data_IF_644994837113
#
_entry.id   IF_644994837113
#
_cell.length_a   1.000
_cell.length_b   1.000
_cell.length_c   1.000
_cell.angle_alpha   90.00
_cell.angle_beta   90.00
_cell.angle_gamma   90.00
#
_symmetry.space_group_name_H-M   'P 1'
#
loop_
_entity.id
_entity.type
_entity.pdbx_description
1 polymer ?
#
# COMPACT_ATOMS: atom_id res chain seq x y z
N UNK A 1 -8.38 -20.28 28.38
CA UNK A 1 -8.68 -20.09 26.83
C UNK A 1 -7.42 -19.89 26.31
N UNK A 2 -6.23 -20.94 25.97
CA UNK A 2 -4.96 -20.14 25.45
C UNK A 2 -5.13 -19.94 23.61
N UNK A 3 -4.50 -18.62 23.81
CA UNK A 3 -4.31 -18.36 22.48
C UNK A 3 -3.70 -19.02 22.14
N UNK A 4 -4.07 -19.06 20.25
CA UNK A 4 -3.36 -19.82 19.03
C UNK A 4 -2.45 -19.22 18.31
N UNK A 5 -1.58 -19.45 18.70
CA UNK A 5 -0.26 -19.77 17.84
C UNK A 5 -0.09 -19.11 16.29
N UNK A 6 -1.18 -19.18 15.80
CA UNK A 6 -1.29 -18.84 14.36
C UNK A 6 -1.69 -17.60 13.84
N UNK A 7 -1.78 -16.84 14.73
CA UNK A 7 -2.57 -14.95 14.14
C UNK A 7 -1.11 -14.15 14.02
N UNK A 8 0.21 -14.62 13.74
CA UNK A 8 0.92 -13.64 13.75
C UNK A 8 1.50 -13.29 12.03
N UNK A 9 0.50 -13.69 11.00
CA UNK A 9 1.28 -13.71 9.96
C UNK A 9 0.66 -12.51 8.73
N UNK A 10 -0.07 -11.09 9.91
CA UNK A 10 -0.14 -10.17 8.65
C UNK A 10 -0.30 -8.80 9.68
N UNK A 11 0.73 -8.95 11.04
CA UNK A 11 0.50 -7.26 11.71
C UNK A 11 0.49 -6.18 10.34
N UNK A 12 1.01 -6.02 9.48
CA UNK A 12 1.36 -5.31 8.28
C UNK A 12 0.16 -4.41 8.23
N UNK A 13 -0.92 -4.98 7.98
CA UNK A 13 -2.13 -4.71 7.43
C UNK A 13 -3.10 -4.43 8.49
N UNK A 14 -2.99 -4.58 10.09
CA UNK A 14 -4.06 -4.43 10.54
C UNK A 14 -3.48 -3.03 11.92
N UNK A 15 -2.60 -2.43 11.59
CA UNK A 15 -2.07 -2.17 12.85
C UNK A 15 -2.48 -0.49 12.76
N UNK A 16 -2.74 0.15 12.08
CA UNK A 16 -3.99 1.17 11.65
C UNK A 16 -4.76 1.55 13.46
N UNK A 17 -5.36 0.37 14.03
CA UNK A 17 -6.36 0.53 15.31
C UNK A 17 -4.76 1.29 16.45
N UNK A 18 -3.87 1.40 16.05
CA UNK A 18 -2.98 1.71 17.13
C UNK A 18 -2.36 3.03 16.90
N UNK A 19 -3.14 3.78 15.64
CA UNK A 19 -2.96 5.28 15.74
C UNK A 19 -3.01 6.21 16.86
N UNK A 20 -2.63 7.31 17.35
CA UNK A 20 -2.41 8.09 18.75
C UNK A 20 -3.60 8.73 18.70
N UNK A 21 -4.21 9.21 17.75
CA UNK A 21 -5.14 9.90 17.12
C UNK A 21 -4.60 11.37 18.03
N UNK A 22 -3.50 12.06 17.66
CA UNK A 22 -3.17 13.49 18.18
C UNK A 22 -2.19 13.82 16.83
N UNK A 23 -2.17 15.06 17.13
CA UNK A 23 -1.09 15.50 16.78
C UNK A 23 0.55 15.82 16.94
N UNK A 24 1.00 14.70 16.92
CA UNK A 24 2.51 14.63 17.39
C UNK A 24 3.57 15.92 16.64
N UNK A 25 4.65 15.83 17.31
CA UNK A 25 5.91 16.44 16.71
C UNK A 25 6.20 15.90 15.57
N UNK A 26 6.77 16.89 14.68
CA UNK A 26 7.06 16.01 12.76
C UNK A 26 8.27 15.34 13.20
N UNK A 27 8.80 14.51 12.03
CA UNK A 27 9.83 13.38 12.11
C UNK A 27 10.45 14.00 11.40
N UNK A 28 11.97 14.40 12.17
CA UNK A 28 13.11 15.04 11.78
C UNK A 28 13.97 14.54 12.54
N UNK A 29 15.26 15.38 11.78
CA UNK A 29 16.66 14.91 11.90
C UNK A 29 17.52 13.74 11.62
N UNK A 30 16.34 12.70 11.29
CA UNK A 30 16.88 11.58 10.32
C UNK A 30 17.73 12.36 9.42
N UNK A 31 16.80 13.34 8.38
CA UNK A 31 17.46 13.43 7.17
C UNK A 31 18.32 14.74 7.38
N UNK A 32 19.27 14.84 8.64
CA UNK A 32 20.65 15.54 8.73
C UNK A 32 21.66 14.33 9.30
N UNK A 33 21.20 13.22 9.06
CA UNK A 33 22.39 11.95 9.42
C UNK A 33 22.67 11.56 7.38
N UNK A 34 24.46 11.10 7.44
CA UNK A 34 25.44 10.47 6.61
C UNK A 34 23.88 9.46 6.18
N UNK A 35 23.59 9.40 4.67
CA UNK A 35 23.21 8.16 4.29
C UNK A 35 24.54 7.11 3.99
N UNK A 36 24.28 5.54 4.52
CA UNK A 36 24.91 5.25 4.91
C UNK A 36 24.56 3.36 4.10
N UNK A 37 25.88 2.41 4.15
CA UNK A 37 24.82 0.95 3.77
C UNK A 37 24.36 0.00 4.90
N UNK A 38 23.28 -0.74 4.28
CA UNK A 38 21.99 -1.59 5.15
C UNK A 38 22.65 -1.61 6.54
N UNK A 39 24.44 -2.60 6.37
CA UNK A 39 24.99 -2.85 7.22
C UNK A 39 25.17 -2.04 8.47
N UNK A 40 25.83 -0.97 7.71
CA UNK A 40 25.89 0.05 8.95
C UNK A 40 24.68 1.13 9.19
N UNK A 41 23.62 0.80 8.64
CA UNK A 41 22.04 1.09 9.06
C UNK A 41 21.47 0.95 10.34
N UNK A 42 22.12 -0.48 10.45
CA UNK A 42 21.20 -1.76 11.53
C UNK A 42 22.05 -1.23 12.87
N UNK A 43 23.25 -0.94 12.54
CA UNK A 43 23.97 -1.05 13.70
C UNK A 43 23.64 -0.39 15.32
N UNK A 44 22.71 0.47 15.70
CA UNK A 44 22.28 0.94 16.39
C UNK A 44 21.11 0.34 17.00
N UNK A 45 20.50 -0.89 15.75
CA UNK A 45 19.39 -1.49 16.05
C UNK A 45 19.41 -3.16 16.90
N UNK A 46 20.95 -3.65 16.42
CA UNK A 46 21.17 -4.79 16.63
C UNK A 46 20.89 -5.33 18.33
N UNK A 47 20.65 -4.55 18.87
CA UNK A 47 20.01 -4.97 20.48
C UNK A 47 18.77 -4.47 20.82
N UNK A 48 17.81 -3.82 19.41
CA UNK A 48 16.33 -3.30 19.96
C UNK A 48 15.79 -4.78 18.51
N UNK A 49 16.11 -5.39 17.42
CA UNK A 49 15.13 -5.73 16.68
C UNK A 49 16.08 -7.01 16.73
N UNK A 50 15.64 -7.94 17.71
CA UNK A 50 15.79 -9.48 16.99
C UNK A 50 16.35 -9.48 15.75
N UNK A 51 17.28 -10.71 15.94
CA UNK A 51 17.65 -11.42 14.45
C UNK A 51 17.76 -10.29 13.28
N UNK A 52 18.16 -9.16 13.37
CA UNK A 52 18.02 -7.90 12.42
C UNK A 52 19.84 -8.12 11.47
N UNK A 53 20.39 -8.65 11.53
CA UNK A 53 21.61 -8.41 11.36
C UNK A 53 21.39 -10.07 9.84
N UNK A 54 21.22 -11.16 10.46
CA UNK A 54 20.68 -11.95 9.49
C UNK A 54 19.81 -11.50 8.66
N UNK A 55 18.98 -10.97 8.84
CA UNK A 55 17.32 -10.38 8.19
C UNK A 55 17.76 -9.86 7.16
N UNK A 56 18.93 -8.20 7.56
CA UNK A 56 19.88 -7.65 6.57
C UNK A 56 20.43 -8.03 5.48
N UNK A 57 21.37 -9.49 6.28
CA UNK A 57 21.87 -10.36 5.39
C UNK A 57 21.20 -10.54 4.05
N UNK A 58 20.42 -11.76 4.52
CA UNK A 58 19.11 -11.72 3.55
C UNK A 58 18.46 -10.73 2.60
N UNK A 59 17.88 -9.91 3.04
CA UNK A 59 17.64 -8.36 2.13
C UNK A 59 18.69 -8.25 1.08
N UNK A 60 19.67 -8.15 1.85
CA UNK A 60 20.59 -7.84 0.92
C UNK A 60 21.40 -8.49 0.11
N UNK A 61 21.28 -10.14 0.18
CA UNK A 61 21.28 -11.07 -0.83
C UNK A 61 20.20 -11.60 -1.73
N UNK A 62 18.84 -10.96 -1.56
CA UNK A 62 17.87 -11.14 -2.52
C UNK A 62 17.99 -9.87 -3.53
N UNK A 63 18.39 -8.95 -2.83
CA UNK A 63 18.37 -7.51 -3.83
C UNK A 63 19.64 -7.00 -5.00
N UNK A 64 20.24 -7.88 -5.38
CA UNK A 64 21.37 -7.30 -5.77
C UNK A 64 21.45 -7.11 -7.18
N UNK A 65 20.55 -7.14 -7.85
CA UNK A 65 19.97 -6.59 -9.34
C UNK A 65 18.74 -5.63 -8.95
N UNK A 66 18.80 -4.53 -8.49
CA UNK A 66 17.34 -4.03 -7.85
C UNK A 66 17.26 -3.32 -9.04
N UNK A 67 15.33 -3.09 -8.71
CA UNK A 67 14.98 -2.06 -10.39
C UNK A 67 15.01 -1.06 -9.65
N UNK A 68 14.32 -0.06 -10.62
CA UNK A 68 13.74 1.43 -9.91
C UNK A 68 15.02 2.38 -9.91
N UNK A 69 15.94 2.21 -10.38
CA UNK A 69 17.58 2.92 -9.98
C UNK A 69 17.94 2.86 -8.70
N UNK A 70 17.26 1.95 -7.62
CA UNK A 70 17.95 1.57 -6.22
C UNK A 70 19.40 1.02 -6.11
N UNK A 71 19.96 1.33 -5.09
CA UNK A 71 20.90 0.56 -5.22
C UNK A 71 20.58 -0.81 -4.27
N UNK A 72 21.89 -1.28 -3.79
CA UNK A 72 21.42 -3.03 -3.01
C UNK A 72 20.64 -2.39 -2.02
N UNK A 73 21.65 -1.50 -1.29
CA UNK A 73 21.28 -1.06 0.35
C UNK A 73 19.47 -0.56 0.26
N UNK A 74 19.79 0.21 -0.72
CA UNK A 74 18.41 0.90 -0.74
C UNK A 74 16.96 -0.10 -0.88
N UNK A 75 17.45 -0.89 -1.84
CA UNK A 75 15.95 -1.97 -2.20
C UNK A 75 16.17 -2.77 -0.64
N UNK A 76 17.45 -3.25 -0.69
CA UNK A 76 17.40 -4.10 0.65
C UNK A 76 16.85 -3.65 2.02
N UNK A 77 16.66 -2.22 2.06
CA UNK A 77 16.09 -1.59 3.17
C UNK A 77 14.64 -1.75 3.33
N UNK A 78 13.97 -1.35 2.06
CA UNK A 78 12.81 -1.78 1.76
C UNK A 78 12.10 -3.36 1.94
N UNK A 79 13.47 -3.96 1.26
CA UNK A 79 13.09 -5.61 1.57
C UNK A 79 12.93 -6.16 3.41
N UNK A 80 13.87 -5.82 3.67
CA UNK A 80 13.71 -5.76 5.50
C UNK A 80 12.75 -5.00 6.12
N UNK A 81 12.04 -3.85 5.68
CA UNK A 81 11.10 -3.42 6.10
C UNK A 81 10.00 -3.96 6.09
N UNK A 82 9.72 -5.12 4.91
CA UNK A 82 8.70 -5.72 4.54
C UNK A 82 8.38 -7.00 5.22
N UNK A 83 9.81 -7.29 5.34
CA UNK A 83 9.93 -8.69 6.24
C UNK A 83 9.23 -9.08 7.23
N UNK A 84 8.18 -10.32 7.33
CA UNK A 84 7.68 -10.40 8.94
C UNK A 84 8.89 -11.91 9.58
N UNK A 85 8.51 -11.41 11.05
CA UNK A 85 9.16 -11.94 12.01
C UNK A 85 8.65 -11.27 13.25
N UNK A 86 8.45 -12.31 14.49
CA UNK A 86 8.32 -11.79 15.98
C UNK A 86 9.71 -10.60 15.96
N UNK A 87 8.73 -9.04 16.68
CA UNK A 87 9.51 -7.82 16.86
C UNK A 87 10.35 -7.55 15.29
N UNK A 88 9.78 -7.81 13.99
CA UNK A 88 10.15 -7.41 13.18
C UNK A 88 10.32 -5.98 12.95
N UNK A 89 11.20 -5.69 11.96
CA UNK A 89 11.92 -4.32 11.79
C UNK A 89 10.31 -3.11 11.68
N UNK A 90 9.30 -3.68 10.57
CA UNK A 90 8.06 -2.98 10.29
C UNK A 90 7.38 -3.00 11.85
N UNK A 91 6.93 -3.76 12.56
CA UNK A 91 6.38 -3.55 13.85
C UNK A 91 7.17 -2.78 14.90
N UNK A 92 8.40 -2.69 15.45
CA UNK A 92 9.29 -2.10 15.66
C UNK A 92 8.80 -0.66 15.41
N UNK A 93 9.50 -0.77 14.06
CA UNK A 93 9.72 1.27 13.84
C UNK A 93 8.25 1.62 13.90
N UNK A 94 7.01 1.02 13.17
CA UNK A 94 6.39 1.45 13.90
C UNK A 94 5.39 1.99 14.71
N UNK A 95 5.58 1.18 15.90
CA UNK A 95 5.09 1.43 17.26
C UNK A 95 5.93 2.40 17.62
N UNK A 96 7.53 2.79 17.38
CA UNK A 96 8.00 3.76 17.78
C UNK A 96 8.07 5.15 17.13
N UNK A 97 7.37 4.72 15.79
CA UNK A 97 7.05 6.28 15.08
C UNK A 97 5.69 6.83 15.79
N UNK A 98 4.85 6.34 16.65
CA UNK A 98 3.63 6.82 17.34
C UNK A 98 3.81 7.14 19.24
N UNK A 99 5.42 7.26 19.41
CA UNK A 99 5.64 7.65 20.65
C UNK A 99 5.59 9.51 20.19
N UNK A 100 5.24 9.84 21.81
CA UNK A 100 5.49 11.29 21.46
C UNK A 100 6.56 11.79 21.84
N UNK A 101 7.63 10.52 22.55
CA UNK A 101 9.11 11.36 22.80
C UNK A 101 9.65 10.80 21.55
N UNK A 102 10.11 11.60 20.33
CA UNK A 102 11.14 12.13 19.58
C UNK A 102 12.36 11.12 19.34
N UNK A 103 12.62 11.15 21.25
CA UNK A 103 14.23 11.19 21.40
C UNK A 103 13.88 9.13 20.92
N UNK A 104 13.32 8.81 20.71
CA UNK A 104 13.24 7.05 20.64
C UNK A 104 13.41 6.69 19.39
N UNK A 105 12.90 7.61 18.59
CA UNK A 105 13.56 7.40 16.76
C UNK A 105 15.21 7.29 16.72
N UNK A 106 16.21 8.31 17.49
CA UNK A 106 17.30 8.23 17.43
C UNK A 106 18.24 6.99 17.16
N UNK A 107 17.76 5.93 17.57
CA UNK A 107 18.50 4.56 16.98
C UNK A 107 18.32 4.30 16.19
N UNK A 108 16.97 4.90 15.51
CA UNK A 108 16.83 4.49 13.70
C UNK A 108 16.77 5.65 13.05
N UNK A 109 17.41 6.52 13.03
CA UNK A 109 17.66 7.54 12.17
C UNK A 109 18.40 7.18 11.02
N UNK A 110 19.74 6.57 11.04
CA UNK A 110 20.72 5.97 10.23
C UNK A 110 20.13 4.68 8.96
N UNK A 111 18.50 3.98 9.77
CA UNK A 111 18.03 3.28 8.84
C UNK A 111 16.68 3.89 8.20
N UNK A 112 16.03 5.03 9.12
CA UNK A 112 15.40 5.85 8.08
C UNK A 112 15.53 6.50 7.05
N UNK A 113 17.12 7.09 7.29
CA UNK A 113 17.41 7.98 6.65
C UNK A 113 17.63 6.96 5.25
N UNK A 114 18.07 5.84 5.23
CA UNK A 114 18.19 4.71 4.41
C UNK A 114 16.91 4.79 3.65
N UNK A 115 15.85 3.96 4.17
CA UNK A 115 14.88 3.77 4.01
C UNK A 115 14.33 4.52 3.10
N UNK A 116 14.02 5.80 3.87
CA UNK A 116 13.29 6.85 3.20
C UNK A 116 14.16 7.40 2.21
N UNK A 117 15.42 7.04 1.82
CA UNK A 117 15.98 7.96 0.70
C UNK A 117 15.23 6.68 -0.43
N UNK A 118 15.58 5.65 -0.21
CA UNK A 118 14.83 4.84 -1.60
C UNK A 118 13.35 4.82 -1.73
N UNK A 119 12.55 5.08 -0.50
CA UNK A 119 11.32 5.27 -0.94
C UNK A 119 10.75 6.82 -1.69
N UNK A 120 11.54 7.73 -1.36
CA UNK A 120 11.61 9.21 -2.19
C UNK A 120 11.88 8.87 -3.56
N UNK A 121 13.57 8.24 -3.80
CA UNK A 121 13.57 7.71 -5.41
C UNK A 121 12.44 6.92 -6.36
N UNK A 122 11.35 6.18 -5.36
CA UNK A 122 10.33 5.50 -5.86
C UNK A 122 9.55 6.51 -6.70
N UNK A 123 8.71 6.69 -8.24
CA UNK A 123 7.67 7.34 -8.09
C UNK A 123 6.62 7.55 -7.37
N UNK A 124 5.75 8.57 -6.97
CA UNK A 124 4.76 8.57 -6.49
C UNK A 124 3.86 8.35 -7.33
N UNK A 125 2.33 7.75 -6.92
CA UNK A 125 1.34 7.14 -7.65
C UNK A 125 0.01 8.32 -7.06
N UNK A 126 -0.89 8.82 -7.47
CA UNK A 126 -2.43 8.91 -7.32
C UNK A 126 -3.33 8.34 -7.80
N UNK A 127 -4.10 7.22 -6.26
CA UNK A 127 -4.97 6.49 -6.82
C UNK A 127 -5.32 6.04 -6.13
N UNK A 128 -6.52 5.20 -5.69
CA UNK A 128 -7.47 4.78 -4.36
C UNK A 128 -6.83 3.20 -4.07
N UNK A 129 -6.56 3.46 -2.84
CA UNK A 129 -6.13 2.38 -2.48
C UNK A 129 -6.92 1.84 -1.10
N UNK A 130 -7.01 0.19 -0.84
CA UNK A 130 -7.87 0.21 0.20
C UNK A 130 -6.86 -0.72 1.31
N UNK A 131 -7.69 -0.29 2.75
CA UNK A 131 -6.61 -1.35 3.57
C UNK A 131 -8.17 -1.28 4.87
N UNK A 132 -7.68 -2.51 5.11
CA UNK A 132 -9.07 -3.76 5.95
C UNK A 132 -8.40 -3.57 7.56
N UNK A 133 -9.01 -3.50 8.53
CA UNK A 133 -8.68 -3.63 9.67
C UNK A 133 -9.89 -4.83 10.50
N UNK A 134 -9.59 -5.50 10.87
CA UNK A 134 -10.24 -6.44 11.63
C UNK A 134 -10.31 -6.25 12.71
N UNK A 135 -12.20 -7.41 13.45
CA UNK A 135 -12.44 -6.78 14.74
C UNK A 135 -12.48 -5.51 15.50
N UNK A 136 -12.58 -4.31 14.98
CA UNK A 136 -13.05 -3.12 14.78
C UNK A 136 -13.83 -2.33 14.16
N UNK A 137 -14.91 -1.47 14.95
CA UNK A 137 -15.32 -0.61 14.13
C UNK A 137 -14.13 0.66 14.85
N UNK A 138 -13.89 2.10 13.70
CA UNK A 138 -12.93 2.87 13.94
C UNK A 138 -13.53 3.92 13.12
N UNK A 139 -14.91 4.01 12.94
CA UNK A 139 -15.71 5.35 12.56
C UNK A 139 -15.90 6.42 14.38
N UNK A 140 -15.90 6.08 15.27
CA UNK A 140 -15.50 6.90 16.35
C UNK A 140 -14.16 7.70 16.44
N UNK A 141 -12.85 6.81 15.94
CA UNK A 141 -11.87 7.36 15.78
C UNK A 141 -11.55 8.22 15.02
N UNK A 142 -12.05 8.06 14.05
CA UNK A 142 -12.35 8.65 12.86
C UNK A 142 -13.13 9.85 12.21
N UNK A 143 -13.44 10.32 12.97
CA UNK A 143 -14.89 11.22 12.71
C UNK A 143 -14.82 12.28 11.43
N UNK A 144 -15.96 12.45 11.02
CA UNK A 144 -16.46 12.83 9.68
C UNK A 144 -16.16 14.41 9.10
N UNK A 145 -15.41 14.88 8.33
CA UNK A 145 -14.98 16.21 8.20
C UNK A 145 -13.72 16.63 9.00
N UNK A 146 -13.48 15.57 10.09
CA UNK A 146 -12.18 16.14 10.50
C UNK A 146 -10.83 15.08 9.97
N UNK A 147 -9.92 15.99 10.40
CA UNK A 147 -8.65 15.96 9.49
C UNK A 147 -7.32 14.55 10.79
N UNK A 148 -6.52 13.76 10.12
CA UNK A 148 -5.66 12.79 11.06
C UNK A 148 -4.61 12.71 10.40
N UNK A 149 -3.27 11.75 11.36
CA UNK A 149 -2.38 12.19 11.08
C UNK A 149 -1.87 10.51 11.01
N UNK A 150 -1.43 10.05 9.95
CA UNK A 150 -0.88 8.49 9.94
C UNK A 150 0.27 8.49 10.15
N UNK A 151 1.21 8.28 11.57
CA UNK A 151 2.00 8.82 11.92
C UNK A 151 3.10 7.30 12.01
N UNK A 152 2.50 6.32 11.27
CA UNK A 152 2.97 4.93 10.80
C UNK A 152 3.30 5.13 9.23
N UNK A 153 4.20 4.39 8.71
CA UNK A 153 4.26 3.97 7.68
C UNK A 153 2.77 2.90 7.53
N UNK A 154 2.04 2.87 6.34
CA UNK A 154 0.50 1.87 5.60
C UNK A 154 0.59 1.19 4.84
N UNK A 155 1.12 -0.10 5.16
CA UNK A 155 0.55 -0.88 3.77
C UNK A 155 -0.69 -0.88 3.34
N UNK A 156 -1.17 -0.80 2.16
CA UNK A 156 -2.38 -0.74 1.38
C UNK A 156 -2.15 -1.35 -0.03
N UNK A 157 -3.40 -1.69 0.12
CA UNK A 157 -3.25 -2.54 -1.73
C UNK A 157 -4.27 -1.67 -2.80
N UNK A 158 -4.07 -1.56 -4.16
CA UNK A 158 -5.27 -1.59 -5.28
C UNK A 158 -5.93 -2.24 -5.70
N UNK A 159 -5.98 -3.93 -4.40
CA UNK A 159 -6.93 -4.43 -5.53
C UNK A 159 -7.76 -5.11 -4.11
N UNK A 160 -8.62 -4.59 -4.28
CA UNK A 160 -9.79 -4.40 -3.18
C UNK A 160 -10.00 -6.02 -3.14
N UNK A 161 -10.51 -6.83 -3.83
CA UNK A 161 -10.38 -8.07 -3.96
C UNK A 161 -9.61 -9.52 -2.81
N UNK A 162 -8.45 -8.57 -2.79
CA UNK A 162 -7.75 -9.05 -2.06
C UNK A 162 -8.04 -8.98 -0.61
N UNK A 163 -8.70 -8.16 -0.42
CA UNK A 163 -9.07 -7.71 1.13
C UNK A 163 -10.56 -9.01 1.48
N UNK A 164 -10.90 -9.46 0.84
CA UNK A 164 -11.71 -10.65 0.73
C UNK A 164 -11.24 -11.85 1.47
N UNK A 165 -9.78 -12.29 1.64
CA UNK A 165 -8.83 -12.81 2.85
C UNK A 165 -9.16 -13.00 3.88
N UNK A 166 -9.24 -14.09 4.70
CA UNK A 166 -9.38 -14.18 6.30
C UNK A 166 -7.68 -13.76 6.63
N UNK A 167 -7.03 -13.59 5.64
CA UNK A 167 -5.27 -12.83 6.04
C UNK A 167 -5.54 -11.71 6.45
N UNK A 168 -6.54 -10.62 5.69
CA UNK A 168 -6.34 -9.66 5.50
C UNK A 168 -8.02 -9.14 6.21
N UNK A 169 -8.84 -8.30 5.52
CA UNK A 169 -10.21 -7.90 6.10
C UNK A 169 -11.40 -9.07 6.63
N UNK A 170 -11.31 -10.36 5.39
CA UNK A 170 -12.22 -11.64 5.80
C UNK A 170 -13.61 -11.05 5.05
N UNK A 171 -14.66 -11.32 5.32
CA UNK A 171 -16.22 -11.62 4.89
C UNK A 171 -16.78 -11.35 6.08
N UNK A 172 -16.57 -11.94 7.44
CA UNK A 172 -17.62 -11.63 8.50
C UNK A 172 -17.07 -11.06 9.77
N UNK A 173 -17.74 -10.72 10.62
CA UNK A 173 -17.17 -10.15 12.63
C UNK A 173 -17.31 -8.94 11.19
N UNK A 174 -17.52 -7.89 13.16
CA UNK A 174 -16.94 -6.56 13.28
C UNK A 174 -15.31 -6.32 12.50
N UNK A 175 -15.62 -4.82 11.51
CA UNK A 175 -14.49 -4.80 10.57
C UNK A 175 -14.49 -3.43 9.96
N UNK A 176 -13.21 -3.17 9.56
CA UNK A 176 -13.19 -1.23 9.20
C UNK A 176 -12.33 -1.55 7.86
N UNK A 177 -13.02 -1.42 6.83
CA UNK A 177 -11.92 -0.83 5.22
C UNK A 177 -11.79 0.36 5.20
N UNK A 178 -10.96 0.53 4.96
CA UNK A 178 -10.35 2.06 4.64
C UNK A 178 -10.41 2.27 3.55
N UNK A 179 -11.18 3.10 2.15
CA UNK A 179 -11.27 3.51 0.94
C UNK A 179 -10.10 5.12 0.90
N UNK A 180 -9.16 4.93 0.43
CA UNK A 180 -8.23 6.73 0.30
C UNK A 180 -7.87 7.02 -0.59
N UNK A 181 -8.06 7.81 -1.55
CA UNK A 181 -7.28 8.53 -2.15
C UNK A 181 -5.65 9.21 -1.65
N UNK A 182 -4.82 8.12 -1.95
CA UNK A 182 -3.59 8.71 -2.07
C UNK A 182 -2.94 9.33 -3.34
N UNK A 183 -2.28 10.71 -2.71
CA UNK A 183 -1.38 11.33 -3.22
C UNK A 183 -0.07 10.79 -3.81
N UNK A 184 0.69 10.52 -2.54
CA UNK A 184 2.05 10.22 -2.95
C UNK A 184 2.18 8.39 -2.61
N UNK A 185 1.43 7.78 -2.59
CA UNK A 185 1.72 6.21 -2.59
C UNK A 185 2.40 5.55 -3.01
N UNK A 186 3.47 5.01 -2.42
CA UNK A 186 4.51 4.27 -2.79
C UNK A 186 4.64 2.31 -3.50
N UNK A 187 4.52 2.22 -4.47
CA UNK A 187 4.16 1.15 -5.42
C UNK A 187 5.91 0.46 -4.91
N UNK A 188 5.78 -0.72 -4.02
CA UNK A 188 7.01 -1.34 -3.47
C UNK A 188 7.13 -2.85 -3.83
N UNK A 189 6.07 -2.96 -4.31
CA UNK A 189 6.07 -4.28 -5.13
C UNK A 189 7.71 -5.10 -5.51
N UNK A 190 8.57 -4.50 -6.19
CA UNK A 190 9.75 -5.00 -6.91
C UNK A 190 10.40 -4.95 -6.01
N UNK A 191 10.37 -4.24 -4.47
CA UNK A 191 11.38 -4.78 -3.35
C UNK A 191 11.04 -4.79 -2.26
N UNK A 192 9.70 -5.33 -2.19
CA UNK A 192 8.96 -6.27 -1.29
C UNK A 192 9.60 -8.01 -0.71
N UNK A 193 9.16 -8.12 0.25
CA UNK A 193 9.42 -9.65 0.50
C UNK A 193 8.05 -10.43 -0.08
N UNK A 194 7.11 -9.79 0.00
CA UNK A 194 5.22 -10.09 -0.95
C UNK A 194 5.89 -9.64 -2.10
N UNK A 195 6.00 -9.80 -2.88
CA UNK A 195 5.94 -9.13 -4.08
C UNK A 195 4.28 -9.69 -4.62
N UNK A 196 3.59 -10.27 -4.52
CA UNK A 196 2.32 -10.77 -4.96
C UNK A 196 0.98 -10.04 -4.39
N UNK A 197 1.48 -9.03 -3.56
CA UNK A 197 0.51 -8.21 -2.62
C UNK A 197 -0.31 -6.79 -3.30
N UNK A 198 0.65 -6.61 -4.16
CA UNK A 198 1.05 -5.00 -4.81
C UNK A 198 0.79 -4.11 -4.09
N UNK A 199 1.77 -4.19 -3.09
CA UNK A 199 1.22 -3.70 -1.92
C UNK A 199 2.07 -1.78 -2.43
N UNK A 200 1.00 -1.05 -2.06
CA UNK A 200 1.41 0.77 -2.12
C UNK A 200 2.11 1.25 -0.61
N UNK A 201 2.62 1.38 -0.25
CA UNK A 201 3.32 2.05 0.72
C UNK A 201 2.66 3.38 1.29
N UNK A 202 1.98 4.04 2.18
CA UNK A 202 1.79 5.56 2.66
C UNK A 202 2.94 5.05 3.48
N UNK A 203 3.46 6.98 3.45
CA UNK A 203 4.28 7.07 4.19
C UNK A 203 3.79 7.81 5.55
N UNK A 204 4.96 8.00 6.56
CA UNK A 204 4.60 8.05 7.40
C UNK A 204 3.77 9.85 7.66
N UNK A 205 3.58 10.40 8.88
CA UNK A 205 3.25 11.75 8.63
C UNK A 205 2.02 12.41 7.88
N UNK A 206 1.81 10.86 7.19
CA UNK A 206 0.51 11.32 5.78
C UNK A 206 -0.63 11.91 6.45
N UNK A 207 -1.17 13.06 6.18
CA UNK A 207 -2.10 13.59 6.64
C UNK A 207 -3.39 13.27 5.71
N UNK A 208 -4.46 13.13 6.21
CA UNK A 208 -5.58 13.37 5.94
C UNK A 208 -6.89 13.45 5.83
N UNK A 209 -7.98 14.25 5.58
CA UNK A 209 -9.41 14.19 5.71
C UNK A 209 -10.28 13.01 5.60
N UNK A 210 -10.92 12.98 6.73
CA UNK A 210 -11.91 12.11 6.78
C UNK A 210 -13.57 12.43 5.87
N UNK A 211 -13.84 11.78 4.70
CA UNK A 211 -14.89 12.58 3.80
C UNK A 211 -16.14 11.74 4.18
N UNK A 212 -16.37 10.17 4.74
CA UNK A 212 -17.56 9.77 4.99
C UNK A 212 -17.78 8.42 5.52
N UNK A 213 -18.62 7.99 6.47
CA UNK A 213 -18.39 6.90 6.48
C UNK A 213 -20.09 6.13 6.29
N UNK A 214 -19.88 4.76 5.94
CA UNK A 214 -20.83 4.03 5.39
C UNK A 214 -20.79 2.90 6.18
N UNK A 215 -21.85 2.12 6.82
CA UNK A 215 -21.83 0.94 7.47
C UNK A 215 -22.93 0.18 6.33
N UNK A 216 -21.85 -0.66 6.07
CA UNK A 216 -21.86 -1.73 4.34
C UNK A 216 -23.07 -2.65 4.82
N UNK A 217 -23.31 -2.81 6.26
CA UNK A 217 -23.77 -4.34 7.03
C UNK A 217 -23.04 -5.55 7.13
N UNK A 218 -23.42 -6.34 8.01
CA UNK A 218 -22.66 -7.50 8.44
C UNK A 218 -21.10 -7.62 9.17
N UNK A 219 -21.39 -6.48 9.72
CA UNK A 219 -20.44 -5.66 10.74
C UNK A 219 -19.50 -4.98 9.83
N UNK A 220 -19.92 -4.77 8.55
CA UNK A 220 -18.77 -3.78 7.90
C UNK A 220 -18.60 -2.38 7.72
N UNK A 221 -17.78 -1.59 8.36
CA UNK A 221 -17.85 -0.29 8.18
C UNK A 221 -16.68 0.55 7.39
N UNK A 222 -16.92 1.10 6.37
CA UNK A 222 -16.17 1.81 5.43
C UNK A 222 -15.68 3.40 5.52
N UNK A 223 -14.57 3.69 5.56
CA UNK A 223 -14.26 5.22 5.83
C UNK A 223 -13.54 5.42 4.62
N UNK A 224 -13.71 6.60 4.27
CA UNK A 224 -13.87 7.15 3.19
C UNK A 224 -12.76 8.52 3.15
N UNK A 225 -11.38 8.29 3.16
CA UNK A 225 -10.42 9.22 3.26
C UNK A 225 -9.69 10.32 2.18
N UNK A 226 -9.03 10.93 2.37
CA UNK A 226 -8.16 11.45 0.78
C UNK A 226 -7.23 12.01 1.65
N UNK A 227 -5.93 12.09 1.10
CA UNK A 227 -4.34 12.54 1.50
C UNK A 227 -4.54 13.79 0.89
N UNK A 228 -4.35 15.03 1.80
CA UNK A 228 -4.65 16.30 1.93
C UNK A 228 -3.12 16.85 1.13
N UNK A 229 -3.74 17.37 -0.04
CA UNK A 229 -2.68 17.82 -1.24
C UNK A 229 -1.97 18.65 -0.56
N UNK A 230 -2.39 19.55 -0.03
CA UNK A 230 -1.19 21.27 0.75
C UNK A 230 -1.53 21.29 2.11
N UNK A 231 -0.62 20.13 2.54
CA UNK A 231 -0.54 20.50 4.36
C UNK A 231 -0.24 21.91 4.91
N UNK A 232 -0.14 22.87 6.18
CA UNK A 232 0.15 23.68 5.64
C UNK A 232 1.49 23.40 6.75
N UNK A 233 2.24 22.10 6.98
CA UNK A 233 3.37 21.69 7.62
C UNK A 233 3.52 20.44 7.24
N UNK A 234 4.78 20.00 6.80
CA UNK A 234 5.06 18.72 6.84
C UNK A 234 5.07 17.95 7.85
N UNK A 235 4.51 16.74 8.25
CA UNK A 235 5.22 15.71 9.25
C UNK A 235 6.15 14.74 9.13
N UNK A 236 6.83 14.62 8.22
CA UNK A 236 8.00 13.85 7.67
C UNK A 236 8.99 14.73 7.22
N UNK A 237 9.89 15.21 7.47
CA UNK A 237 10.84 16.24 6.61
C UNK A 237 11.28 15.26 5.53
N UNK A 238 11.57 15.92 4.21
CA UNK A 238 12.34 14.40 3.01
C UNK A 238 13.67 14.26 3.30
N UNK A 239 14.16 13.22 2.92
CA UNK A 239 15.53 12.67 3.56
C UNK A 239 16.62 13.24 2.78
N UNK A 240 16.32 13.91 1.37
CA UNK A 240 17.04 15.01 0.91
C UNK A 240 16.74 16.15 0.07
N UNK A 241 17.21 17.22 -0.05
CA UNK A 241 16.20 18.85 -0.73
C UNK A 241 15.63 18.24 -2.18
N UNK A 242 14.35 18.44 -1.89
CA UNK A 242 14.27 17.94 -3.09
C UNK A 242 13.50 19.27 -3.42
N UNK A 243 13.67 20.23 -4.64
CA UNK A 243 13.14 21.46 -4.90
C UNK A 243 11.87 21.28 -4.89
N UNK A 244 11.16 21.67 -4.59
CA UNK A 244 9.65 22.21 -4.09
C UNK A 244 8.96 22.46 -5.35
N UNK A 245 9.19 22.44 -6.75
CA UNK A 245 8.60 22.06 -8.05
C UNK A 245 8.16 20.76 -8.58
N UNK A 246 8.47 19.73 -8.03
CA UNK A 246 7.92 18.30 -8.15
C UNK A 246 6.72 17.88 -7.67
N UNK A 247 6.15 19.07 -6.38
CA UNK A 247 5.17 18.12 -5.64
C UNK A 247 3.87 19.63 -6.44
N UNK A 248 4.23 20.48 -7.24
CA UNK A 248 3.47 21.25 -8.18
C UNK A 248 3.44 21.19 -9.62
N UNK A 249 3.12 20.11 -10.13
CA UNK A 249 2.68 20.31 -11.28
C UNK A 249 2.10 19.10 -11.94
N UNK A 250 0.24 19.27 -11.96
CA UNK A 250 -0.36 18.63 -12.56
C UNK A 250 -1.74 19.54 -12.46
N UNK A 251 -1.75 20.89 -12.38
CA UNK A 251 -3.50 21.21 -12.83
C UNK A 251 -3.47 22.53 -13.19
N UNK A 252 -2.73 22.98 -14.07
CA UNK A 252 -3.59 24.08 -14.79
C UNK A 252 -2.91 23.88 -16.61
N UNK A 253 -3.79 23.46 -17.38
CA UNK A 253 -4.14 23.11 -19.13
C UNK A 253 -5.75 22.96 -19.00
N UNK A 254 -6.59 23.33 -18.77
CA UNK A 254 -7.71 23.66 -19.20
C UNK A 254 -9.01 24.74 -18.55
N UNK A 255 -8.22 25.59 -18.55
CA UNK A 255 -9.21 27.08 -18.34
C UNK A 255 -8.85 27.92 -19.20
N UNK A 256 -8.89 28.51 -20.38
CA UNK A 256 -8.90 29.72 -21.45
C UNK A 256 -9.47 29.76 -22.73
N UNK A 257 -10.53 29.19 -23.22
CA UNK A 257 -11.27 29.76 -23.85
C UNK A 257 -12.66 29.89 -23.89
N UNK A 258 -13.32 31.30 -23.43
CA UNK A 258 -14.34 31.84 -23.35
C UNK A 258 -14.23 33.44 -23.08
N UNK A 259 -13.75 34.48 -24.34
CA UNK A 259 -13.57 35.60 -24.24
C UNK A 259 -14.35 36.55 -25.21
N UNK A 260 -15.51 36.64 -25.08
CA UNK A 260 -16.02 37.30 -26.53
C UNK A 260 -16.23 38.82 -26.09
N UNK A 261 -15.47 39.78 -26.74
CA UNK A 261 -15.35 41.02 -26.65
C UNK A 261 -17.03 41.30 -27.62
N UNK A 262 -17.50 42.35 -26.35
CA UNK A 262 -18.59 43.08 -26.82
C UNK A 262 -18.14 44.51 -27.94
N UNK A 263 -18.97 44.49 -28.95
CA UNK A 263 -18.93 45.63 -29.79
C UNK A 263 -20.50 46.07 -30.10
N UNK A 264 -21.35 47.51 -29.93
CA UNK A 264 -22.69 47.49 -30.24
C UNK A 264 -22.32 48.24 -31.64
N UNK A 265 -22.87 48.03 -32.71
CA UNK A 265 -24.14 49.30 -33.42
C UNK A 265 -24.82 48.98 -34.44
N UNK A 266 -25.90 48.78 -34.32
CA UNK A 266 -27.04 49.74 -35.18
C UNK A 266 -26.88 49.37 -36.85
N UNK A 267 -28.34 48.92 -37.42
CA UNK A 267 -29.08 49.28 -38.42
C UNK A 267 -29.15 48.10 -39.31
N UNK A 268 -30.96 48.25 -39.54
CA UNK A 268 -31.61 47.89 -41.01
C UNK A 268 -31.72 46.71 -41.65
N UNK A 269 -32.94 46.19 -41.41
CA UNK A 269 -33.35 45.58 -43.09
C UNK A 269 -34.22 44.06 -42.85
N UNK A 270 -35.55 44.00 -42.50
CA UNK A 270 -36.28 42.12 -43.45
C UNK A 270 -36.11 42.79 -44.95
N UNK A 271 -36.38 41.55 -45.54
CA UNK A 271 -37.11 40.63 -45.16
C UNK A 271 -37.16 39.18 -45.38
N UNK A 272 -38.40 38.70 -45.18
CA UNK A 272 -39.07 37.59 -46.10
C UNK A 272 -38.88 36.00 -45.90
N UNK A 273 -39.62 35.47 -45.30
CA UNK A 273 -39.64 33.66 -45.03
C UNK A 273 -39.78 32.55 -46.02
N UNK A 274 -39.42 31.90 -45.65
CA UNK A 274 -40.07 30.03 -46.47
C UNK A 274 -39.82 28.91 -45.61
N UNK A 275 -41.10 28.47 -45.09
CA UNK A 275 -41.44 27.50 -44.84
C UNK A 275 -41.38 26.29 -45.21
N UNK A 276 -40.75 24.94 -45.36
CA UNK A 276 -41.12 23.74 -45.95
C UNK A 276 -40.84 22.05 -45.26
N UNK A 277 -41.36 21.12 -44.70
CA UNK A 277 -41.52 20.50 -44.98
C UNK A 277 -40.15 19.22 -45.55
N UNK A 278 -40.09 18.07 -44.30
CA UNK A 278 -40.52 16.99 -44.70
C UNK A 278 -40.22 15.60 -45.44
N UNK A 279 -39.58 14.29 -44.76
CA UNK A 279 -39.60 13.03 -45.73
C UNK A 279 -38.39 12.38 -44.54
N UNK A 280 -38.95 11.53 -43.72
CA UNK A 280 -39.55 10.24 -43.88
C UNK A 280 -39.07 9.21 -44.54
N UNK A 281 -38.44 8.06 -44.21
CA UNK A 281 -38.04 6.68 -44.66
C UNK A 281 -36.83 6.81 -44.74
N UNK A 282 -36.43 4.98 -44.91
CA UNK A 282 -37.03 4.01 -44.27
C UNK A 282 -35.97 3.32 -44.25
N UNK A 283 -35.68 1.80 -43.19
CA UNK A 283 -35.72 0.57 -43.89
C UNK A 283 -34.09 0.17 -43.94
N UNK A 284 -34.14 -1.30 -43.44
CA UNK A 284 -33.20 -2.32 -44.26
C UNK A 284 -31.87 -3.04 -43.70
N UNK A 285 -32.18 -3.69 -42.88
CA UNK A 285 -31.83 -5.07 -42.78
C UNK A 285 -30.35 -5.38 -42.50
N UNK A 286 -29.91 -6.39 -40.87
CA UNK A 286 -28.54 -7.18 -40.74
C UNK A 286 -29.13 -8.21 -42.04
N UNK A 287 -27.18 -8.88 -42.22
CA UNK A 287 -27.46 -10.33 -42.06
C UNK A 287 -26.61 -10.92 -41.04
N UNK A 288 -27.10 -12.24 -40.50
CA UNK A 288 -26.51 -13.01 -39.92
C UNK A 288 -25.79 -13.74 -40.60
N UNK A 289 -24.36 -14.28 -40.61
CA UNK A 289 -24.37 -16.22 -40.76
C UNK A 289 -22.86 -16.65 -40.70
N UNK A 290 -23.13 -17.99 -39.48
CA UNK A 290 -21.65 -18.10 -38.64
C UNK A 290 -22.03 -19.67 -39.26
N UNK A 291 -21.22 -20.92 -38.95
CA UNK A 291 -19.69 -20.49 -38.22
C UNK A 291 -18.45 -21.44 -38.83
N UNK A 292 -17.39 -21.48 -37.66
CA UNK A 292 -15.95 -22.40 -38.45
C UNK A 292 -15.67 -23.27 -36.94
N UNK A 293 -16.10 -24.74 -36.95
CA UNK A 293 -15.68 -25.22 -35.61
C UNK A 293 -14.31 -26.14 -35.56
N UNK A 294 -13.42 -25.86 -34.69
CA UNK A 294 -12.50 -27.42 -35.17
C UNK A 294 -11.85 -27.45 -33.66
N UNK A 295 -12.02 -28.51 -32.79
CA UNK A 295 -11.63 -28.98 -31.65
C UNK A 295 -10.05 -29.23 -31.42
N UNK A 296 -9.62 -29.28 -29.99
CA UNK A 296 -8.79 -29.89 -29.30
C UNK A 296 -8.71 -29.61 -28.40
N UNK A 297 -9.49 -30.69 -27.42
CA UNK A 297 -8.86 -31.41 -26.38
C UNK A 297 -8.80 -31.30 -25.00
N UNK A 298 -9.79 -31.75 -23.91
CA UNK A 298 -9.85 -31.49 -22.65
C UNK A 298 -8.27 -32.08 -21.62
N UNK A 299 -7.69 -30.92 -21.18
CA UNK A 299 -6.92 -31.94 -20.20
C UNK A 299 -7.94 -31.54 -18.92
N UNK A 300 -7.80 -32.87 -18.29
CA UNK A 300 -8.66 -32.75 -16.38
C UNK A 300 -7.25 -32.63 -15.80
N UNK A 301 -7.73 -31.38 -15.18
CA UNK A 301 -6.53 -30.86 -14.02
C UNK A 301 -7.20 -31.43 -12.65
N UNK A 302 -7.19 -32.66 -12.08
CA UNK A 302 -8.24 -33.13 -10.93
C UNK A 302 -7.81 -34.30 -10.21
N UNK A 303 -6.20 -34.74 -10.32
CA UNK A 303 -5.58 -35.41 -9.54
C UNK A 303 -4.20 -35.52 -9.38
N UNK A 304 -3.93 -34.31 -8.55
CA UNK A 304 -2.27 -34.71 -8.35
C UNK A 304 -2.01 -33.34 -6.93
N UNK A 305 -3.48 -33.62 -5.62
CA UNK A 305 -2.85 -32.80 -4.45
C UNK A 305 -2.80 -34.18 -3.66
N UNK A 306 -3.59 -35.52 -3.67
CA UNK A 306 -3.71 -36.22 -2.90
C UNK A 306 -2.32 -37.24 -2.55
N UNK A 307 -1.61 -37.45 -4.20
CA UNK A 307 -0.78 -38.31 -4.06
C UNK A 307 0.42 -37.57 -3.85
N UNK A 308 0.79 -36.36 -3.86
CA UNK A 308 1.88 -35.81 -3.46
C UNK A 308 2.11 -35.78 -1.81
N UNK A 309 0.78 -36.01 -1.55
CA UNK A 309 0.65 -35.78 0.51
C UNK A 309 0.74 -37.45 1.00
N UNK A 310 0.46 -38.20 -0.03
CA UNK A 310 0.50 -39.83 0.78
C UNK A 310 2.26 -40.56 0.29
N UNK A 311 3.11 -39.61 -0.60
CA UNK A 311 4.97 -40.09 -0.68
C UNK A 311 5.40 -39.18 -0.20
N UNK A 312 4.77 -38.11 0.84
CA UNK A 312 5.95 -37.10 1.66
C UNK A 312 5.38 -37.89 3.42
N UNK A 313 4.58 -38.48 3.75
CA UNK A 313 4.08 -38.98 4.98
C UNK A 313 4.60 -40.89 4.82
N UNK A 314 5.16 -41.64 3.85
CA UNK A 314 5.39 -42.60 3.92
C UNK A 314 7.23 -42.96 4.08
N UNK A 315 7.96 -41.10 3.80
CA UNK A 315 9.30 -40.61 3.82
C UNK A 315 9.87 -40.91 5.20
N UNK A 316 8.77 -40.42 6.22
CA UNK A 316 9.17 -39.68 7.53
C UNK A 316 8.42 -41.05 8.71
N UNK A 317 8.96 -42.25 8.49
CA UNK A 317 8.21 -43.10 8.94
C UNK A 317 8.93 -44.97 8.87
N UNK A 318 10.17 -44.36 8.36
CA UNK A 318 10.94 -45.72 8.22
C UNK A 318 12.41 -45.20 8.12
N UNK A 319 12.92 -45.06 9.34
CA UNK A 319 14.52 -44.84 9.47
C UNK A 319 14.36 -44.41 11.37
N UNK A 320 13.74 -45.52 12.41
CA UNK A 320 14.95 -45.33 13.70
C UNK A 320 14.21 -46.36 14.41
N UNK A 321 14.82 -47.92 14.09
CA UNK A 321 14.75 -48.91 14.34
C UNK A 321 16.03 -49.95 14.84
N UNK A 322 17.28 -49.89 15.56
CA UNK A 322 18.24 -51.14 14.87
C UNK A 322 19.14 -50.79 15.44
N UNK A 323 19.64 -51.25 16.87
CA UNK A 323 20.53 -51.73 17.81
C UNK A 323 21.53 -50.87 18.00
N UNK A 324 21.55 -50.26 20.07
CA UNK A 324 22.06 -51.20 20.34
C UNK A 324 23.50 -51.24 20.70
N UNK A 325 24.32 -50.79 21.89
CA UNK A 325 24.92 -51.45 22.64
C UNK A 325 25.90 -50.31 23.94
N UNK A 326 25.83 -51.12 25.06
CA UNK A 326 26.92 -50.42 26.24
C UNK A 326 28.57 -50.45 25.82
N UNK A 327 28.92 -50.18 27.02
CA UNK A 327 30.20 -50.20 27.99
C UNK A 327 31.33 -48.90 27.89
N UNK A 328 31.81 -48.20 29.12
CA UNK A 328 32.12 -48.44 29.84
C UNK A 328 31.71 -47.45 31.27
#
# INVERSE_FOLDING_TARGET
MPFSLADETFTRLTDVRFEPGKFLSPIEGYEKVQLVSLEQAIQPLLSIVSDIDRRAFIAHQRCQNPADNLTIDESAAIFLYTMEWPNCVYSLLNETLTKEDRNQLLPWFSYLKLLLTALFKLPSIRCTVWRGVKGLDLTTKYPKNENTVWWRFSSSTTVVEVLKSENFLGQHGLRTMFNIECLNGKVIKNHSNYQEENEVLLLPGTQFQVISHLDAGNGLQIIQMKELENPRYLMLEPPFRVVRSQYITSSTLVAASSAVPSVSATSVAQPTAATVQSSRNNDGSMPHYTPFASSLEDIDVDETAHEIRTRFIQASKGDFLGAFKWGK
#
